data_IF_131616103456
#
_entry.id   IF_131616103456
#
_cell.length_a   1.000
_cell.length_b   1.000
_cell.length_c   1.000
_cell.angle_alpha   90.00
_cell.angle_beta   90.00
_cell.angle_gamma   90.00
#
_symmetry.space_group_name_H-M   'P 1'
#
loop_
_entity.id
_entity.type
_entity.pdbx_description
1 polymer ?
#
# COMPACT_ATOMS: atom_id res chain seq x y z
N UNK A 1 -1.56 -16.50 -0.48
CA UNK A 1 -0.84 -17.19 -1.61
C UNK A 1 -1.07 -16.24 -2.85
N UNK A 2 -1.89 -16.57 -3.92
CA UNK A 2 -2.19 -15.62 -5.25
C UNK A 2 -2.60 -14.55 -5.26
N UNK A 3 -3.47 -13.90 -4.58
CA UNK A 3 -3.43 -12.54 -4.22
C UNK A 3 -2.15 -11.78 -3.95
N UNK A 4 -1.44 -12.47 -2.87
CA UNK A 4 -0.60 -11.25 -1.97
C UNK A 4 0.58 -11.76 -3.10
N UNK A 5 0.70 -12.59 -3.90
CA UNK A 5 2.09 -12.91 -5.14
C UNK A 5 1.86 -11.65 -6.68
N UNK A 6 0.43 -11.40 -6.84
CA UNK A 6 -0.46 -10.73 -7.39
C UNK A 6 0.15 -9.12 -7.43
N UNK A 7 -0.05 -8.87 -5.85
CA UNK A 7 0.19 -7.82 -4.82
C UNK A 7 1.62 -7.37 -5.19
N UNK A 8 2.26 -8.61 -4.70
CA UNK A 8 4.17 -8.25 -5.24
C UNK A 8 4.10 -7.74 -6.94
N UNK A 9 3.35 -8.43 -7.51
CA UNK A 9 3.55 -7.90 -9.05
C UNK A 9 3.32 -6.62 -9.21
N UNK A 10 2.12 -6.47 -8.84
CA UNK A 10 1.41 -4.70 -8.67
C UNK A 10 2.36 -3.60 -8.56
N UNK A 11 3.25 -3.99 -7.16
CA UNK A 11 4.28 -3.10 -6.80
C UNK A 11 5.81 -4.04 -6.47
N UNK A 12 6.57 -4.22 -7.81
CA UNK A 12 7.71 -5.09 -7.70
C UNK A 12 8.68 -4.17 -6.83
N UNK A 13 8.69 -2.62 -7.24
CA UNK A 13 9.40 -1.87 -6.70
C UNK A 13 10.00 -1.78 -5.09
N UNK A 14 8.55 -2.36 -4.34
CA UNK A 14 8.22 -2.39 -2.91
C UNK A 14 8.65 -3.93 -2.25
N UNK A 15 9.14 -4.55 -3.19
CA UNK A 15 8.53 -6.12 -3.14
C UNK A 15 9.91 -6.57 -2.93
N UNK A 16 9.89 -7.93 -2.11
CA UNK A 16 10.97 -8.61 -1.63
C UNK A 16 10.60 -10.44 -1.66
N UNK A 17 11.49 -10.88 -1.23
CA UNK A 17 10.96 -12.31 -0.91
C UNK A 17 12.46 -12.83 -0.12
N UNK A 18 12.58 -13.78 0.46
CA UNK A 18 13.73 -14.61 0.59
C UNK A 18 13.69 -15.81 1.77
N UNK A 19 14.45 -16.88 1.50
CA UNK A 19 14.61 -18.00 2.10
C UNK A 19 14.82 -18.42 3.69
N UNK A 20 15.71 -17.05 3.97
CA UNK A 20 15.75 -16.55 5.30
C UNK A 20 15.12 -16.01 5.70
N UNK A 21 14.88 -15.69 7.24
CA UNK A 21 14.50 -14.81 8.00
C UNK A 21 15.71 -13.80 8.24
N UNK A 22 15.88 -12.41 8.98
CA UNK A 22 16.54 -11.32 9.21
C UNK A 22 17.86 -11.96 9.98
N UNK A 23 17.22 -13.18 11.29
CA UNK A 23 18.68 -13.99 12.05
C UNK A 23 19.09 -15.19 11.43
N UNK A 24 18.40 -15.34 10.05
CA UNK A 24 19.10 -17.12 9.09
C UNK A 24 18.25 -17.35 9.92
N UNK A 25 17.21 -17.53 10.40
CA UNK A 25 16.26 -18.79 10.41
C UNK A 25 16.05 -19.14 8.96
N UNK A 26 15.61 -20.54 8.78
CA UNK A 26 15.14 -21.33 7.37
C UNK A 26 13.83 -21.95 7.64
N UNK A 27 12.85 -22.09 6.86
CA UNK A 27 11.47 -22.82 6.91
C UNK A 27 11.40 -23.37 5.94
N UNK A 28 11.92 -24.81 5.93
CA UNK A 28 11.62 -26.37 4.88
C UNK A 28 10.49 -25.61 4.07
N UNK A 29 10.65 -25.59 2.78
CA UNK A 29 9.06 -25.18 2.12
C UNK A 29 8.52 -24.19 1.63
N UNK A 30 8.89 -23.13 2.43
CA UNK A 30 8.66 -21.93 3.09
C UNK A 30 9.53 -20.88 2.07
N UNK A 31 8.68 -19.40 2.16
CA UNK A 31 10.09 -17.99 1.97
C UNK A 31 8.92 -16.83 2.65
N UNK A 32 9.89 -16.21 2.87
CA UNK A 32 9.61 -15.29 3.19
C UNK A 32 9.23 -14.00 2.47
N UNK A 33 7.86 -13.73 2.49
CA UNK A 33 7.87 -12.44 1.22
C UNK A 33 7.16 -11.27 1.70
N UNK A 34 7.79 -10.02 0.81
CA UNK A 34 7.23 -8.73 1.48
C UNK A 34 6.58 -8.24 1.01
N UNK A 35 6.12 -7.00 1.18
CA UNK A 35 5.86 -5.30 0.41
C UNK A 35 5.98 -3.84 1.32
N UNK A 36 7.19 -3.31 1.54
CA UNK A 36 7.20 -2.30 2.35
C UNK A 36 6.24 -1.08 1.55
N UNK A 37 5.80 -0.97 2.27
CA UNK A 37 4.49 0.30 2.33
C UNK A 37 5.06 1.39 3.12
N UNK A 38 4.39 2.46 3.10
CA UNK A 38 4.41 3.79 3.86
C UNK A 38 4.78 4.02 5.29
N UNK A 39 3.82 2.90 5.67
CA UNK A 39 3.17 2.50 7.36
C UNK A 39 3.91 1.34 7.93
N UNK A 40 5.31 0.71 6.85
CA UNK A 40 5.99 0.04 7.17
C UNK A 40 5.61 -1.72 6.37
N UNK A 41 6.48 -2.56 6.87
CA UNK A 41 6.39 -3.99 5.60
C UNK A 41 5.01 -4.71 6.03
N UNK A 42 4.63 -5.44 5.22
CA UNK A 42 3.52 -6.47 5.42
C UNK A 42 4.66 -7.81 4.75
N UNK A 43 4.21 -8.45 5.79
CA UNK A 43 5.12 -9.83 5.69
C UNK A 43 4.12 -11.61 5.57
N UNK A 44 4.32 -11.85 4.53
CA UNK A 44 4.13 -13.79 4.44
C UNK A 44 4.54 -14.25 4.69
N UNK A 45 4.30 -15.70 5.11
CA UNK A 45 4.79 -16.89 4.71
C UNK A 45 4.59 -17.59 3.21
N UNK A 46 5.41 -17.58 2.17
CA UNK A 46 4.25 -17.97 0.98
C UNK A 46 5.35 -19.89 0.47
N UNK A 47 4.27 -21.23 0.71
CA UNK A 47 5.13 -21.94 -0.47
C UNK A 47 6.20 -21.88 -1.27
N UNK A 48 7.50 -22.62 -1.17
CA UNK A 48 7.98 -22.34 -2.29
C UNK A 48 7.75 -22.32 -3.50
N UNK A 49 6.22 -22.91 -3.94
CA UNK A 49 6.11 -23.41 -5.11
C UNK A 49 5.65 -21.58 -5.84
N UNK A 50 5.23 -21.00 -4.84
CA UNK A 50 4.65 -19.48 -5.05
C UNK A 50 6.00 -19.17 -6.09
N UNK A 51 7.19 -18.85 -5.49
CA UNK A 51 8.08 -18.35 -6.15
C UNK A 51 8.32 -18.39 -7.66
N UNK A 52 7.90 -18.96 -8.33
CA UNK A 52 7.80 -18.98 -9.81
C UNK A 52 6.47 -17.94 -10.41
N UNK A 53 6.01 -17.19 -9.53
CA UNK A 53 4.80 -16.02 -9.69
C UNK A 53 4.92 -14.51 -8.41
N UNK A 54 6.20 -14.77 -8.28
CA UNK A 54 6.76 -13.62 -7.50
C UNK A 54 7.37 -12.86 -8.90
N UNK A 55 7.78 -11.74 -8.79
CA UNK A 55 8.23 -10.50 -9.50
C UNK A 55 10.02 -10.68 -9.52
N UNK A 56 10.33 -11.15 -10.64
CA UNK A 56 11.79 -11.30 -11.03
C UNK A 56 12.96 -10.23 -10.28
N UNK A 57 13.58 -10.85 -9.52
CA UNK A 57 14.82 -9.46 -9.08
C UNK A 57 14.38 -9.34 -7.81
N UNK A 58 13.29 -9.61 -7.13
CA UNK A 58 13.11 -8.92 -6.02
C UNK A 58 13.40 -10.29 -4.56
N UNK A 59 14.17 -11.28 -5.02
CA UNK A 59 15.32 -12.21 -3.94
C UNK A 59 16.00 -11.41 -3.24
N UNK A 60 15.90 -11.31 -1.51
CA UNK A 60 17.15 -11.37 -1.19
C UNK A 60 17.83 -11.96 -0.51
N UNK A 61 18.94 -12.00 0.15
CA UNK A 61 20.12 -13.03 1.05
C UNK A 61 18.96 -13.63 2.44
N UNK A 62 18.35 -12.30 3.07
CA UNK A 62 18.10 -12.04 4.60
C UNK A 62 16.58 -11.25 4.18
N UNK A 63 15.92 -12.27 4.88
CA UNK A 63 14.20 -11.32 5.15
C UNK A 63 14.65 -10.34 6.16
N UNK A 64 13.74 -9.14 5.80
CA UNK A 64 14.14 -8.15 6.78
C UNK A 64 13.38 -8.35 8.37
N UNK A 65 13.89 -7.69 9.17
CA UNK A 65 13.46 -7.42 10.99
C UNK A 65 11.64 -7.72 10.76
N UNK A 66 10.98 -8.31 11.51
CA UNK A 66 9.56 -8.02 12.29
C UNK A 66 9.97 -7.60 13.41
N UNK A 67 8.71 -6.85 12.80
CA UNK A 67 8.34 -5.79 13.74
C UNK A 67 7.29 -5.61 14.63
N UNK A 68 6.72 -7.19 14.32
CA UNK A 68 5.51 -7.88 15.53
C UNK A 68 4.56 -7.46 15.08
N UNK A 69 4.13 -7.23 13.47
CA UNK A 69 2.88 -6.43 13.12
C UNK A 69 1.45 -7.83 13.28
N UNK A 70 0.57 -6.91 13.40
CA UNK A 70 -0.32 -8.02 13.55
C UNK A 70 -1.54 -8.18 11.93
N UNK A 71 -2.65 -8.84 11.67
CA UNK A 71 -3.72 -8.96 11.12
C UNK A 71 -3.92 -7.52 10.96
N UNK A 72 -4.06 -6.57 11.87
CA UNK A 72 -4.72 -5.24 12.43
C UNK A 72 -3.91 -4.35 10.95
N UNK A 73 -2.77 -4.22 11.56
CA UNK A 73 -1.35 -3.91 11.21
C UNK A 73 -1.47 -3.73 9.69
N UNK A 74 -1.50 -5.29 8.88
CA UNK A 74 -1.24 -5.24 7.85
C UNK A 74 -2.53 -4.96 6.93
N UNK A 75 -3.46 -4.98 7.54
CA UNK A 75 -5.13 -3.82 6.90
C UNK A 75 -4.86 -2.94 6.49
N UNK A 76 -4.39 -1.60 7.96
CA UNK A 76 -3.62 -0.57 7.48
C UNK A 76 -3.01 -0.19 6.95
N UNK A 77 -1.78 -1.05 6.39
CA UNK A 77 -0.22 -0.75 6.11
C UNK A 77 -0.81 -0.69 4.61
N UNK A 78 -1.74 -1.97 3.91
CA UNK A 78 -2.30 -2.10 2.63
C UNK A 78 -2.63 -0.85 2.08
N UNK A 79 -3.72 -0.04 2.71
CA UNK A 79 -4.58 0.69 2.38
C UNK A 79 -3.54 2.26 1.74
N UNK A 80 -1.96 1.85 2.84
CA UNK A 80 -1.33 3.14 2.32
C UNK A 80 -0.37 2.86 1.16
N UNK A 81 -0.82 2.15 0.51
CA UNK A 81 -0.26 1.56 -0.98
C UNK A 81 -1.33 2.37 -2.31
N UNK A 82 -2.16 3.14 -1.82
CA UNK A 82 -3.56 3.65 -2.25
C UNK A 82 -2.86 4.46 -2.84
N UNK A 83 -2.83 4.75 -4.29
CA UNK A 83 -2.28 6.26 -4.83
C UNK A 83 -3.08 7.37 -4.36
N UNK A 84 -1.94 8.78 -4.01
CA UNK A 84 -2.48 9.73 -3.18
C UNK A 84 -3.80 10.41 -4.13
N UNK A 85 -4.88 10.65 -3.48
CA UNK A 85 -5.79 11.30 -4.35
C UNK A 85 -5.29 12.69 -4.86
N UNK A 86 -5.57 12.94 -6.09
CA UNK A 86 -5.44 14.44 -6.48
C UNK A 86 -5.56 14.98 -5.41
N UNK A 87 -5.07 16.35 -4.63
CA UNK A 87 -5.06 16.82 -4.35
C UNK A 87 -6.86 17.93 -4.77
N UNK A 88 -7.94 18.11 -3.75
CA UNK A 88 -9.38 18.51 -4.29
C UNK A 88 -8.35 19.72 -4.45
N UNK A 89 -8.86 20.68 -5.90
CA UNK A 89 -9.22 21.92 -5.61
C UNK A 89 -9.93 22.72 -5.37
N UNK A 90 -9.60 23.73 -3.84
CA UNK A 90 -10.88 23.80 -3.25
C UNK A 90 -11.96 24.96 -4.37
N UNK A 91 -13.22 24.22 -4.28
CA UNK A 91 -14.01 25.02 -5.49
C UNK A 91 -13.89 26.36 -4.65
N UNK A 92 -13.73 27.33 -4.96
CA UNK A 92 -14.35 28.63 -4.58
C UNK A 92 -15.68 28.66 -4.18
N UNK A 93 -16.41 29.03 -3.14
CA UNK A 93 -17.67 29.24 -3.29
C UNK A 93 -18.34 29.95 -3.77
N UNK A 94 -19.27 30.08 -4.98
CA UNK A 94 -20.16 31.37 -4.89
C UNK A 94 -20.22 32.43 -4.09
N UNK A 95 -19.70 33.76 -4.92
CA UNK A 95 -19.82 34.80 -4.05
C UNK A 95 -21.08 35.55 -3.60
N UNK A 96 -21.68 36.27 -2.52
CA UNK A 96 -22.67 36.06 -2.12
C UNK A 96 -23.18 37.27 -3.64
N UNK A 97 -24.91 36.76 -4.40
CA UNK A 97 -25.21 37.87 -4.88
C UNK A 97 -25.98 38.45 -4.73
N UNK A 98 -25.76 40.05 -5.74
CA UNK A 98 -26.26 41.09 -5.20
C UNK A 98 -27.68 41.11 -4.90
N UNK A 99 -28.39 41.79 -3.90
CA UNK A 99 -29.24 42.21 -3.53
C UNK A 99 -30.07 42.81 -4.54
N UNK A 100 -31.22 42.22 -5.37
CA UNK A 100 -31.89 43.50 -6.05
C UNK A 100 -32.26 44.96 -5.20
N UNK A 101 -31.88 45.89 -5.58
CA UNK A 101 -32.66 47.74 -5.65
C UNK A 101 -34.21 47.26 -6.50
N UNK A 102 -35.17 47.52 -5.53
CA UNK A 102 -36.10 47.91 -6.22
C UNK A 102 -36.24 49.67 -6.17
N UNK A 103 -35.89 49.86 -7.35
CA UNK A 103 -36.96 51.45 -7.16
C UNK A 103 -38.05 51.25 -7.94
N UNK A 104 -38.56 52.34 -6.79
CA UNK A 104 -40.41 52.40 -7.51
C UNK A 104 -40.60 53.39 -6.06
N UNK A 105 -40.21 55.06 -6.67
CA UNK A 105 -40.71 56.27 -6.55
C UNK A 105 -41.78 56.83 -7.41
N UNK A 106 -42.86 57.53 -7.18
CA UNK A 106 -43.89 58.00 -8.61
C UNK A 106 -44.75 57.11 -9.01
N UNK A 107 -46.23 57.01 -8.44
CA UNK A 107 -46.74 58.38 -8.34
C UNK A 107 -48.32 58.26 -7.49
#
# INVERSE_FOLDING_TARGET
MRLFSTLMNAFPESAWWSFQHHDGEQWDGWVLAGIDTPEGAVTYHLPESEIEHLPKGTEIEFGKEWDGHTADDVLNRLLSLRPKEPATKERKKPGPKPKAESDADKD
#
